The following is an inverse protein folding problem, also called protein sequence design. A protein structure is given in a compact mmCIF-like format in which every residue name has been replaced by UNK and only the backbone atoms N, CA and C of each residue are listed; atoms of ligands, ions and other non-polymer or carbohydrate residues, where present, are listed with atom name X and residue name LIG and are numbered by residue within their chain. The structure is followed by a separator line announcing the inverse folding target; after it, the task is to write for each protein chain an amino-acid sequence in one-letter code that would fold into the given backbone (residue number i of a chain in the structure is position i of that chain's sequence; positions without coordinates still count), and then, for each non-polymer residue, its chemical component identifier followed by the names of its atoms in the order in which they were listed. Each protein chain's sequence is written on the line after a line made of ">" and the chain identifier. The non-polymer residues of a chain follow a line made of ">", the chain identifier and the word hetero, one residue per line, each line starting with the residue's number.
data_IF_802672250700
#
_entry.id   IF_802672250700
#
_cell.length_a   1.000
_cell.length_b   1.000
_cell.length_c   1.000
_cell.angle_alpha   90.00
_cell.angle_beta   90.00
_cell.angle_gamma   90.00
#
_symmetry.space_group_name_H-M   'P 1'
#
loop_
_entity.id
_entity.type
_entity.pdbx_description
1 polymer ?
#
# COMPACT_ATOMS: atom_id res chain seq x y z
N UNK A 1 21.02 -10.38 -19.24
CA UNK A 1 21.11 -9.68 -18.11
C UNK A 1 21.06 -10.22 -16.54
N UNK A 2 19.81 -10.39 -16.32
CA UNK A 2 19.40 -11.63 -15.03
C UNK A 2 20.80 -12.53 -14.23
N UNK A 3 20.87 -13.20 -15.29
CA UNK A 3 21.93 -14.05 -15.26
C UNK A 3 23.21 -14.29 -14.97
N UNK A 4 23.47 -12.80 -15.76
CA UNK A 4 24.93 -12.47 -15.45
C UNK A 4 25.21 -11.44 -14.32
N UNK A 5 24.06 -11.00 -13.63
CA UNK A 5 23.76 -10.34 -12.65
C UNK A 5 25.00 -10.02 -10.99
N UNK A 6 25.67 -9.69 -10.61
CA UNK A 6 25.87 -9.94 -8.96
C UNK A 6 24.52 -10.28 -8.12
N UNK A 7 24.92 -11.10 -7.22
CA UNK A 7 24.16 -11.25 -5.79
C UNK A 7 23.37 -10.76 -5.05
N UNK A 8 22.02 -10.61 -5.16
CA UNK A 8 21.76 -9.38 -3.98
C UNK A 8 21.85 -7.79 -4.80
N UNK A 9 22.01 -7.73 -5.92
CA UNK A 9 22.19 -6.26 -6.67
C UNK A 9 20.33 -6.20 -7.29
N UNK A 10 20.28 -4.98 -7.99
CA UNK A 10 19.28 -4.19 -8.43
C UNK A 10 18.97 -4.27 -9.73
N UNK A 11 18.29 -4.81 -10.51
CA UNK A 11 18.11 -5.05 -11.89
C UNK A 11 16.68 -4.25 -12.03
N UNK A 12 16.72 -2.70 -13.00
CA UNK A 12 15.48 -2.19 -13.98
C UNK A 12 15.39 -2.59 -15.06
N UNK A 13 14.01 -2.73 -15.13
CA UNK A 13 13.41 -3.43 -16.64
C UNK A 13 12.61 -2.43 -17.19
N UNK A 14 12.95 -1.88 -17.94
CA UNK A 14 11.28 -1.38 -18.59
C UNK A 14 10.62 -1.90 -19.26
N UNK A 15 9.09 -2.35 -18.84
CA UNK A 15 8.43 -3.07 -19.55
C UNK A 15 7.78 -2.89 -20.76
N UNK A 16 8.11 -1.43 -21.49
CA UNK A 16 7.62 -1.12 -22.63
C UNK A 16 5.82 -1.11 -23.19
N UNK A 17 4.91 -1.40 -22.20
CA UNK A 17 3.73 -1.30 -22.52
C UNK A 17 3.75 -2.99 -22.26
N UNK A 18 4.55 -3.99 -21.93
CA UNK A 18 4.46 -5.54 -21.41
C UNK A 18 3.43 -5.94 -20.42
N UNK A 19 2.63 -6.25 -20.06
CA UNK A 19 1.63 -6.17 -19.62
C UNK A 19 1.70 -7.58 -18.28
N UNK A 20 2.68 -8.29 -18.67
CA UNK A 20 3.27 -9.68 -17.72
C UNK A 20 4.59 -9.97 -18.24
N UNK A 21 5.00 -10.50 -16.65
CA UNK A 21 6.81 -10.83 -16.75
C UNK A 21 6.78 -12.40 -16.82
N UNK A 22 7.50 -13.08 -17.57
CA UNK A 22 7.39 -14.83 -17.40
C UNK A 22 8.11 -14.68 -16.39
N UNK A 23 7.77 -16.14 -16.01
CA UNK A 23 7.88 -16.71 -14.27
C UNK A 23 9.21 -17.24 -14.43
N UNK A 24 10.38 -17.51 -15.63
CA UNK A 24 11.58 -17.56 -15.82
C UNK A 24 12.38 -16.53 -15.70
N UNK A 25 12.29 -15.37 -15.78
CA UNK A 25 12.95 -13.93 -15.66
C UNK A 25 13.11 -13.81 -14.13
N UNK A 26 11.84 -14.43 -12.96
CA UNK A 26 11.51 -14.08 -11.54
C UNK A 26 12.18 -15.14 -11.15
N UNK A 27 12.08 -16.37 -11.36
CA UNK A 27 12.74 -17.54 -11.04
C UNK A 27 14.58 -17.85 -11.10
N UNK A 28 15.02 -17.36 -11.59
CA UNK A 28 15.99 -17.05 -11.66
C UNK A 28 16.53 -15.96 -11.70
N UNK A 29 16.55 -14.71 -11.23
CA UNK A 29 16.68 -13.45 -10.09
C UNK A 29 16.36 -14.47 -8.55
N UNK A 30 15.31 -14.72 -8.39
CA UNK A 30 15.16 -15.27 -6.74
C UNK A 30 16.76 -16.33 -6.52
N UNK A 31 17.20 -17.10 -7.47
CA UNK A 31 19.11 -18.24 -7.11
C UNK A 31 19.68 -17.15 -6.64
N UNK A 32 19.68 -15.77 -7.13
CA UNK A 32 20.63 -14.82 -6.81
C UNK A 32 19.91 -13.49 -6.01
N UNK A 33 18.96 -13.75 -5.66
CA UNK A 33 18.42 -13.03 -4.19
C UNK A 33 18.36 -11.58 -4.70
N UNK A 34 17.96 -11.21 -6.23
CA UNK A 34 17.73 -10.08 -7.05
C UNK A 34 16.92 -9.23 -6.68
N UNK A 35 16.80 -8.22 -6.54
CA UNK A 35 15.51 -7.23 -6.85
C UNK A 35 15.55 -6.79 -7.90
N UNK A 36 13.81 -7.34 -8.60
CA UNK A 36 13.55 -6.68 -10.06
C UNK A 36 12.80 -5.26 -9.89
N UNK A 37 12.91 -4.01 -10.56
CA UNK A 37 12.31 -3.07 -10.69
C UNK A 37 11.82 -2.93 -12.25
N UNK A 38 10.49 -3.58 -12.43
CA UNK A 38 9.67 -3.32 -13.21
C UNK A 38 9.00 -1.82 -13.67
N UNK A 39 9.71 -1.11 -14.57
CA UNK A 39 8.98 -0.02 -14.54
C UNK A 39 7.93 0.48 -16.11
N UNK A 40 6.67 0.63 -15.43
CA UNK A 40 5.76 1.00 -16.42
C UNK A 40 5.61 2.36 -17.00
N UNK A 41 5.86 3.61 -16.05
CA UNK A 41 6.23 4.68 -17.02
C UNK A 41 7.01 5.54 -15.69
N UNK A 42 7.34 6.93 -16.28
CA UNK A 42 8.26 8.09 -15.21
C UNK A 42 7.67 7.45 -13.95
N UNK A 43 6.55 7.39 -13.51
CA UNK A 43 5.95 8.02 -12.30
C UNK A 43 5.88 6.72 -11.33
N UNK A 44 5.42 5.22 -12.17
CA UNK A 44 5.15 4.15 -11.78
C UNK A 44 6.25 3.03 -12.35
N UNK A 45 6.49 2.45 -10.81
CA UNK A 45 7.18 1.09 -11.53
C UNK A 45 6.31 -0.69 -10.05
N UNK A 46 7.17 -1.15 -10.48
CA UNK A 46 6.34 -2.56 -9.77
C UNK A 46 8.08 -3.09 -9.31
N UNK A 47 7.94 -3.20 -8.04
CA UNK A 47 9.56 -3.53 -7.25
C UNK A 47 9.30 -5.08 -6.48
N UNK A 48 10.47 -5.92 -7.09
CA UNK A 48 10.21 -7.68 -6.29
C UNK A 48 11.42 -7.89 -6.03
N UNK A 49 11.33 -7.83 -4.22
CA UNK A 49 12.39 -8.20 -3.56
C UNK A 49 12.36 -10.01 -4.13
N UNK A 50 13.08 -10.31 -4.82
CA UNK A 50 13.01 -11.89 -5.00
C UNK A 50 13.51 -13.11 -3.97
N UNK A 51 14.73 -12.31 -3.29
CA UNK A 51 14.97 -12.52 -1.98
C UNK A 51 14.26 -13.12 -0.88
N UNK A 52 12.95 -12.47 -1.04
CA UNK A 52 12.04 -12.74 0.16
C UNK A 52 10.80 -13.71 -0.14
N UNK A 53 11.27 -14.27 -1.46
CA UNK A 53 10.05 -15.06 -1.87
C UNK A 53 10.74 -16.70 -1.86
N UNK A 54 9.75 -17.21 -1.05
CA UNK A 54 10.02 -18.83 -0.86
C UNK A 54 9.62 -20.12 -1.41
N UNK A 55 8.85 -19.72 -2.86
CA UNK A 55 8.44 -20.36 -3.61
C UNK A 55 9.17 -19.77 -4.98
N UNK A 56 9.42 -20.94 -6.08
CA UNK A 56 9.04 -20.76 -7.53
C UNK A 56 7.32 -19.98 -7.66
N UNK A 57 7.64 -18.50 -8.58
CA UNK A 57 6.42 -18.29 -8.86
C UNK A 57 5.83 -18.08 -10.28
N UNK A 58 4.41 -18.44 -10.96
CA UNK A 58 4.00 -18.71 -12.55
C UNK A 58 4.52 -16.75 -12.77
N UNK A 59 3.57 -16.86 -13.65
CA UNK A 59 4.44 -15.32 -14.29
C UNK A 59 3.56 -13.78 -13.83
N UNK A 60 3.86 -12.81 -13.56
CA UNK A 60 3.68 -12.25 -12.79
C UNK A 60 2.64 -11.34 -13.38
N UNK A 61 1.18 -11.06 -13.20
CA UNK A 61 0.88 -9.78 -14.35
C UNK A 61 1.17 -8.61 -13.37
N UNK A 62 1.42 -7.54 -14.47
CA UNK A 62 2.22 -6.35 -14.03
C UNK A 62 1.35 -5.11 -14.75
N UNK A 63 0.33 -6.16 -15.33
CA UNK A 63 -0.74 -4.57 -16.25
C UNK A 63 -1.13 -3.68 -15.07
N UNK A 64 -0.75 -2.30 -15.55
CA UNK A 64 -1.29 -1.20 -15.39
C UNK A 64 -1.64 0.18 -15.79
N UNK A 65 -2.90 0.34 -15.50
CA UNK A 65 -3.10 1.73 -16.93
C UNK A 65 -3.52 2.71 -15.87
N UNK A 66 -3.11 4.08 -16.02
CA UNK A 66 -3.77 5.37 -15.58
C UNK A 66 -4.68 6.31 -16.22
N UNK A 67 -5.14 5.85 -17.35
CA UNK A 67 -6.11 6.43 -18.04
C UNK A 67 -7.64 5.01 -18.15
N UNK A 68 -8.98 5.96 -17.89
CA UNK A 68 -10.58 5.45 -17.85
C UNK A 68 -10.27 4.69 -16.50
N UNK A 69 -9.83 5.11 -15.99
CA UNK A 69 -9.80 4.48 -14.13
C UNK A 69 -11.55 4.93 -13.68
N UNK A 70 -11.98 4.14 -13.59
CA UNK A 70 -13.76 4.63 -12.80
C UNK A 70 -13.33 4.99 -11.33
N UNK A 71 -13.44 6.00 -10.81
CA UNK A 71 -13.77 6.49 -9.73
C UNK A 71 -14.44 7.94 -9.15
N UNK A 72 -15.54 7.84 -8.61
CA UNK A 72 -16.48 8.88 -8.29
C UNK A 72 -15.69 10.29 -7.83
N UNK A 73 -15.07 11.19 -8.24
CA UNK A 73 -14.76 12.23 -7.69
C UNK A 73 -15.38 12.60 -6.46
N UNK A 74 -16.69 12.46 -6.17
CA UNK A 74 -17.13 13.03 -4.92
C UNK A 74 -16.58 12.18 -3.71
N UNK A 75 -15.87 10.56 -3.81
CA UNK A 75 -15.45 9.76 -2.92
C UNK A 75 -14.26 10.33 -2.80
N UNK A 76 -13.63 11.40 -3.39
CA UNK A 76 -12.11 11.63 -2.96
C UNK A 76 -12.51 12.85 -2.48
N UNK A 77 -12.95 13.81 -3.26
CA UNK A 77 -13.51 15.28 -2.49
C UNK A 77 -13.77 15.38 -1.30
N UNK A 78 -14.68 14.61 -0.85
CA UNK A 78 -15.47 13.65 0.91
C UNK A 78 -14.10 13.45 1.64
N UNK A 79 -12.95 13.12 1.04
CA UNK A 79 -12.08 12.64 2.13
C UNK A 79 -11.20 13.59 2.47
N UNK A 80 -11.28 14.76 1.92
CA UNK A 80 -9.99 16.01 2.06
C UNK A 80 -8.63 15.76 2.17
N UNK A 81 -8.41 14.59 1.20
CA UNK A 81 -6.83 14.48 1.21
C UNK A 81 -6.66 14.62 -0.47
N UNK A 82 -5.63 14.78 -0.84
CA UNK A 82 -4.85 15.00 -2.28
C UNK A 82 -4.89 14.08 -3.21
N UNK A 83 -5.60 13.25 -4.22
CA UNK A 83 -5.37 12.88 -5.53
C UNK A 83 -3.66 12.88 -5.84
N UNK A 84 -3.01 11.73 -5.56
CA UNK A 84 -1.33 11.55 -6.38
C UNK A 84 -1.87 11.09 -7.55
N UNK A 85 -2.54 9.69 -8.00
CA UNK A 85 -2.81 9.49 -9.21
C UNK A 85 -3.75 8.15 -8.98
N UNK A 86 -4.62 7.89 -10.12
CA UNK A 86 -5.32 6.79 -10.25
C UNK A 86 -4.71 5.61 -10.92
N UNK A 87 -4.97 4.51 -10.41
CA UNK A 87 -4.50 2.89 -11.55
C UNK A 87 -5.28 2.08 -11.14
N UNK A 88 -5.73 1.38 -12.55
CA UNK A 88 -6.40 -0.09 -12.53
C UNK A 88 -5.03 -0.90 -12.60
N UNK A 89 -5.01 -2.25 -12.23
CA UNK A 89 -4.54 -2.89 -11.84
C UNK A 89 -4.77 -4.36 -11.96
N UNK A 90 -4.57 -5.46 -13.15
CA UNK A 90 -4.96 -6.65 -13.67
C UNK A 90 -4.37 -7.31 -12.94
N UNK A 91 -5.46 -8.35 -12.26
CA UNK A 91 -5.40 -9.34 -11.98
C UNK A 91 -4.46 -9.86 -10.12
N UNK A 92 -4.08 -10.58 -9.78
CA UNK A 92 -3.81 -10.78 -8.35
C UNK A 92 -2.42 -10.45 -8.29
N UNK A 93 -1.91 -9.68 -7.14
CA UNK A 93 -0.77 -9.65 -6.39
C UNK A 93 0.04 -10.90 -5.57
N UNK A 94 0.14 -12.04 -6.55
CA UNK A 94 0.32 -13.27 -5.18
C UNK A 94 1.72 -13.16 -4.91
N UNK A 95 2.33 -12.24 -5.33
CA UNK A 95 4.19 -12.34 -4.69
C UNK A 95 3.91 -10.95 -3.47
N UNK A 96 3.26 -10.15 -3.44
CA UNK A 96 3.97 -8.90 -2.83
C UNK A 96 4.02 -8.30 -3.21
N UNK A 97 4.60 -8.11 -4.65
CA UNK A 97 5.29 -7.03 -5.49
C UNK A 97 4.82 -5.62 -4.96
N UNK A 98 5.68 -4.47 -4.98
CA UNK A 98 4.99 -3.18 -4.29
C UNK A 98 4.94 -2.50 -5.31
N UNK A 99 4.18 -1.66 -5.29
CA UNK A 99 4.28 -0.52 -6.49
C UNK A 99 4.46 0.59 -6.10
N UNK A 100 6.13 1.46 -6.50
CA UNK A 100 6.13 2.46 -6.35
C UNK A 100 5.59 3.89 -7.06
N UNK A 101 5.27 4.85 -6.00
CA UNK A 101 4.53 5.76 -7.06
C UNK A 101 5.27 6.71 -6.69
N UNK A 102 6.15 7.68 -7.67
CA UNK A 102 6.47 8.75 -7.60
C UNK A 102 5.51 9.93 -7.39
N UNK A 103 5.93 10.89 -6.70
CA UNK A 103 4.87 12.17 -5.97
C UNK A 103 4.84 13.26 -6.63
N UNK A 104 6.27 13.42 -7.71
CA UNK A 104 6.42 14.45 -8.16
C UNK A 104 7.15 15.56 -7.04
N UNK A 105 6.90 15.34 -5.79
CA UNK A 105 7.30 16.51 -4.70
C UNK A 105 8.22 15.80 -3.52
N UNK A 106 8.88 16.53 -2.82
CA UNK A 106 9.74 15.95 -2.12
C UNK A 106 8.55 16.22 -0.65
N UNK A 107 8.28 15.67 0.18
CA UNK A 107 7.11 16.24 1.20
C UNK A 107 7.93 15.36 2.04
N UNK A 108 7.44 16.47 3.38
CA UNK A 108 7.88 15.32 4.73
C UNK A 108 6.60 15.21 5.32
N UNK A 109 7.03 14.14 6.34
CA UNK A 109 5.62 13.71 7.16
C UNK A 109 4.24 13.62 6.84
N UNK A 110 4.24 13.01 5.33
CA UNK A 110 2.81 12.76 4.81
C UNK A 110 2.98 11.58 4.42
N UNK A 111 1.85 10.95 4.25
CA UNK A 111 1.52 9.71 4.11
C UNK A 111 0.68 9.23 2.84
N UNK A 112 0.92 8.38 1.80
CA UNK A 112 0.35 7.81 0.68
C UNK A 112 -0.83 6.95 1.17
N UNK A 113 -1.76 7.10 1.24
CA UNK A 113 -2.88 6.08 1.17
C UNK A 113 -3.07 6.02 0.33
N UNK A 114 -3.73 4.02 -0.09
CA UNK A 114 -4.10 3.31 -1.04
C UNK A 114 -5.41 3.08 -0.52
N UNK A 115 -6.24 3.10 -1.64
CA UNK A 115 -7.96 3.02 -1.41
C UNK A 115 -7.91 2.08 -2.71
N UNK A 116 -9.18 1.44 -3.30
CA UNK A 116 -9.40 0.80 -3.56
C UNK A 116 -11.07 0.60 -4.27
N UNK A 117 -11.93 1.21 -5.07
CA UNK A 117 -13.12 1.49 -5.26
C UNK A 117 -13.31 0.07 -5.36
N UNK A 118 -14.68 -0.07 -4.57
CA UNK A 118 -15.82 -0.88 -4.35
C UNK A 118 -16.87 -0.90 -5.21
N UNK A 119 -17.03 -1.86 -5.94
CA UNK A 119 -18.25 -1.48 -7.04
C UNK A 119 -19.33 -2.00 -6.47
N UNK A 120 -19.37 -2.80 -5.60
CA UNK A 120 -20.64 -3.41 -4.78
C UNK A 120 -20.91 -2.64 -4.11
N UNK A 121 -20.17 -1.86 -2.81
CA UNK A 121 -20.57 -0.78 -2.11
C UNK A 121 -20.56 0.62 -2.45
N UNK A 122 -20.04 1.07 -3.07
CA UNK A 122 -19.62 1.93 -3.85
C UNK A 122 -18.90 3.41 -3.29
N UNK A 123 -18.15 2.78 -2.35
CA UNK A 123 -17.45 3.08 -1.37
C UNK A 123 -15.99 2.95 -2.06
N UNK A 124 -14.91 3.76 -1.32
CA UNK A 124 -13.65 3.49 -1.17
C UNK A 124 -13.27 2.47 0.12
N UNK A 125 -12.77 1.53 -0.27
CA UNK A 125 -12.11 0.53 0.72
C UNK A 125 -10.46 0.88 1.16
N UNK A 126 -10.00 0.78 2.28
CA UNK A 126 -8.87 1.18 2.55
C UNK A 126 -7.75 -0.13 2.07
N UNK A 127 -6.59 0.07 2.02
CA UNK A 127 -5.90 -0.84 1.18
C UNK A 127 -4.97 -1.02 1.79
N UNK A 128 -4.01 -0.03 1.74
CA UNK A 128 -2.62 -0.19 2.52
C UNK A 128 -2.33 1.32 2.68
N UNK A 129 -1.15 1.65 3.05
CA UNK A 129 -0.48 3.15 3.77
C UNK A 129 0.86 2.80 3.75
N UNK A 130 1.33 4.05 3.14
CA UNK A 130 3.06 4.29 2.92
C UNK A 130 3.56 5.25 3.35
N UNK A 131 4.56 5.77 4.80
CA UNK A 131 5.33 7.33 4.65
C UNK A 131 6.58 7.39 3.15
N UNK A 132 5.68 8.37 2.91
CA UNK A 132 6.66 9.24 1.67
C UNK A 132 7.97 9.04 1.96
N UNK A 133 8.93 8.61 1.15
CA UNK A 133 10.38 8.68 1.47
C UNK A 133 10.70 10.21 0.99
N UNK A 134 11.11 10.98 1.83
CA UNK A 134 11.07 12.30 2.15
C UNK A 134 12.11 13.04 1.36
N UNK A 135 13.31 12.47 0.61
CA UNK A 135 14.62 12.32 0.08
C UNK A 135 13.92 12.00 -1.73
N UNK A 136 13.01 11.69 -2.08
CA UNK A 136 12.74 10.77 -3.17
C UNK A 136 11.33 11.03 -3.34
N UNK A 137 10.57 11.70 -2.88
CA UNK A 137 9.19 11.53 -3.23
C UNK A 137 8.13 10.28 -3.51
N UNK A 138 8.70 8.83 -3.16
CA UNK A 138 8.46 7.59 -3.64
C UNK A 138 7.69 7.22 -2.41
N UNK A 139 6.10 6.86 -2.64
CA UNK A 139 5.45 6.06 -1.83
C UNK A 139 5.70 4.83 -2.46
N UNK A 140 5.26 3.58 -1.75
CA UNK A 140 5.66 2.21 -1.89
C UNK A 140 4.29 1.83 -1.15
N UNK A 141 3.31 1.07 -2.01
CA UNK A 141 2.00 0.57 -1.57
C UNK A 141 2.22 -0.91 -2.06
N UNK A 142 1.08 -1.76 -1.37
CA UNK A 142 1.00 -3.43 -1.98
C UNK A 142 -0.54 -3.35 -2.60
N UNK A 143 -1.37 -2.81 -3.85
CA UNK A 143 -2.27 -3.56 -3.88
C UNK A 143 -2.56 -4.82 -4.05
N UNK A 144 -3.46 -5.65 -3.78
CA UNK A 144 -3.56 -7.55 -3.68
C UNK A 144 -4.34 -7.56 -4.81
N UNK A 145 -5.35 -7.13 -5.37
CA UNK A 145 -5.77 -7.88 -6.25
C UNK A 145 -6.10 -6.53 -7.89
N UNK A 146 -7.14 -7.33 -8.74
CA UNK A 146 -7.15 -6.46 -9.68
C UNK A 146 -8.47 -5.45 -9.40
N UNK A 147 -8.59 -4.12 -10.20
CA UNK A 147 -9.25 -3.71 -9.36
C UNK A 147 -9.07 -1.66 -10.19
N UNK A 148 -9.91 -1.03 -9.90
CA UNK A 148 -9.47 0.39 -9.64
C UNK A 148 -8.90 1.15 -8.46
N UNK A 149 -7.83 1.55 -7.81
CA UNK A 149 -7.57 2.34 -7.06
C UNK A 149 -6.89 3.57 -7.10
N UNK A 150 -6.86 4.63 -6.32
CA UNK A 150 -6.96 5.44 -6.20
C UNK A 150 -5.48 5.88 -4.71
N UNK A 151 -4.42 6.89 -5.26
CA UNK A 151 -3.61 6.99 -3.98
C UNK A 151 -3.99 8.64 -3.22
N UNK A 152 -3.88 8.61 -2.35
CA UNK A 152 -4.15 9.94 -1.68
C UNK A 152 -3.33 10.33 -1.10
N UNK A 153 -2.92 11.57 -0.78
CA UNK A 153 -1.51 12.32 0.03
C UNK A 153 -2.32 13.11 1.18
N UNK A 154 -1.94 12.39 2.37
CA UNK A 154 -2.52 12.82 4.23
C UNK A 154 -1.66 13.45 4.70
N UNK A 155 -1.85 13.96 5.62
CA UNK A 155 -1.09 14.20 7.00
C UNK A 155 -0.99 13.28 7.44
N UNK A 156 -1.66 11.96 8.04
CA UNK A 156 -2.00 11.33 8.71
C UNK A 156 -2.07 9.68 8.22
N UNK A 157 -2.03 8.59 8.48
CA UNK A 157 -2.53 7.62 7.84
C UNK A 157 -4.08 7.00 7.74
N UNK A 158 -4.40 6.23 7.16
CA UNK A 158 -5.77 5.66 7.62
C UNK A 158 -5.91 4.71 7.35
N UNK A 159 -4.63 3.70 7.89
CA UNK A 159 -4.57 2.39 8.65
C UNK A 159 -5.46 2.44 9.78
N UNK A 160 -7.01 1.54 10.05
CA UNK A 160 -7.47 1.55 11.21
C UNK A 160 -6.80 1.28 11.97
N UNK A 161 -7.15 1.75 12.85
CA UNK A 161 -6.65 1.84 14.25
C UNK A 161 -5.01 2.39 14.87
N UNK A 162 -4.21 3.08 13.80
CA UNK A 162 -3.53 3.70 14.04
C UNK A 162 -3.23 5.16 14.41
N UNK A 163 -3.07 5.03 15.53
CA UNK A 163 -3.53 6.05 16.47
C UNK A 163 -2.44 7.22 16.73
N UNK A 164 -0.98 6.34 16.75
CA UNK A 164 -0.12 7.24 16.73
C UNK A 164 0.73 8.06 15.46
N UNK A 165 -0.06 7.19 14.34
CA UNK A 165 0.21 7.98 12.59
C UNK A 165 2.17 6.92 12.46
N UNK A 166 2.29 5.88 13.17
CA UNK A 166 3.48 4.99 13.18
C UNK A 166 3.50 4.34 12.05
N UNK A 167 2.33 3.76 11.27
CA UNK A 167 2.17 3.00 9.83
C UNK A 167 2.45 1.19 10.63
N UNK A 168 2.22 0.90 11.99
CA UNK A 168 1.74 -0.39 12.59
C UNK A 168 0.88 -0.16 13.31
N UNK A 169 0.72 -1.27 14.13
CA UNK A 169 -0.45 -1.30 15.56
C UNK A 169 -0.15 -2.19 16.19
N UNK A 170 0.33 -1.45 17.10
CA UNK A 170 0.78 -1.84 18.76
C UNK A 170 -0.21 -1.18 20.03
N UNK A 171 0.60 -1.68 20.67
CA UNK A 171 0.13 -1.22 22.01
C UNK A 171 0.03 0.36 22.36
N UNK A 172 0.72 1.18 21.60
CA UNK A 172 1.19 2.84 22.05
C UNK A 172 -0.38 2.99 21.31
N UNK A 173 -0.90 2.49 20.25
CA UNK A 173 -2.30 2.86 19.81
C UNK A 173 -3.39 2.96 20.36
N UNK A 174 -3.25 1.66 20.75
CA UNK A 174 -4.14 1.44 21.85
C UNK A 174 -3.97 2.28 23.29
N UNK A 175 -3.15 2.45 23.72
CA UNK A 175 -3.15 3.54 24.86
C UNK A 175 -3.23 5.68 24.29
N UNK A 176 -3.29 5.35 22.91
CA UNK A 176 -4.06 6.24 22.15
C UNK A 176 -4.82 6.43 22.07
N UNK A 177 -5.73 5.78 21.46
CA UNK A 177 -7.29 5.37 21.90
C UNK A 177 -7.94 5.62 23.27
N UNK A 178 -7.45 5.23 24.02
CA UNK A 178 -7.87 5.60 25.64
C UNK A 178 -8.06 7.05 25.91
N UNK A 179 -7.03 7.96 25.67
CA UNK A 179 -6.59 9.18 25.64
C UNK A 179 -7.39 9.98 25.00
N UNK A 180 -7.92 9.43 23.63
CA UNK A 180 -9.07 9.77 22.90
C UNK A 180 -10.01 9.12 23.84
N UNK A 181 -10.43 8.70 24.56
CA UNK A 181 -12.00 8.41 25.28
C UNK A 181 -12.19 9.39 26.39
N UNK A 182 -11.15 9.20 26.82
CA UNK A 182 -11.35 10.73 28.19
C UNK A 182 -10.93 11.93 27.70
N UNK A 183 -10.86 12.17 26.82
CA UNK A 183 -10.61 13.56 25.91
C UNK A 183 -9.39 14.37 25.91
N UNK A 184 -8.23 13.87 26.47
CA UNK A 184 -7.15 14.31 26.27
C UNK A 184 -6.01 13.96 24.79
N UNK A 185 -6.73 13.38 24.20
CA UNK A 185 -6.47 13.51 22.39
C UNK A 185 -8.06 13.55 22.03
N UNK A 186 -7.71 14.63 20.98
CA UNK A 186 -8.69 14.64 19.85
C UNK A 186 -9.16 13.33 18.91
N UNK A 187 -10.25 13.34 19.12
CA UNK A 187 -11.01 11.44 18.35
C UNK A 187 -10.76 12.02 16.58
N UNK A 188 -10.12 10.38 16.01
CA UNK A 188 -9.70 10.24 15.00
C UNK A 188 -10.86 8.94 15.07
N UNK A 189 -11.66 8.83 14.02
CA UNK A 189 -12.86 8.07 13.03
C UNK A 189 -11.88 6.98 12.68
N UNK A 190 -10.74 6.83 12.24
CA UNK A 190 -9.87 5.79 11.71
C UNK A 190 -9.32 4.50 12.66
N UNK A 191 -9.90 5.19 14.06
CA UNK A 191 -9.21 4.53 15.69
C UNK A 191 -10.54 3.52 15.51
N UNK A 192 -11.73 3.36 14.89
CA UNK A 192 -12.55 2.40 14.86
C UNK A 192 -11.78 1.25 14.43
N UNK A 193 -11.07 0.42 15.78
CA UNK A 193 -10.50 -0.35 14.63
C UNK A 193 -11.01 -2.13 14.70
N UNK A 194 -12.23 -2.27 15.57
CA UNK A 194 -13.30 -2.99 15.64
C UNK A 194 -14.40 -3.19 14.44
N UNK A 195 -14.37 -1.88 13.96
CA UNK A 195 -15.01 -1.62 12.56
C UNK A 195 -16.96 -1.64 13.56
N UNK A 196 -16.95 -1.50 15.15
CA UNK A 196 -18.43 -0.72 15.08
C UNK A 196 -19.36 0.22 14.83
N UNK A 197 -18.87 1.15 14.54
CA UNK A 197 -18.61 2.88 13.90
C UNK A 197 -18.46 3.71 15.35
N UNK A 198 -17.76 2.95 16.31
CA UNK A 198 -17.83 4.01 17.27
C UNK A 198 -16.13 3.88 18.18
N UNK A 199 -15.68 4.51 18.36
CA UNK A 199 -14.18 4.86 18.93
C UNK A 199 -14.07 4.86 20.19
N UNK A 200 -13.82 3.75 20.90
CA UNK A 200 -13.95 3.68 22.34
C UNK A 200 -12.94 2.58 23.19
N UNK A 201 -12.86 2.45 24.49
CA UNK A 201 -12.06 1.62 24.78
C UNK A 201 -12.38 -0.04 24.49
N UNK A 202 -13.04 -0.41 23.53
CA UNK A 202 -13.10 -1.91 22.91
C UNK A 202 -12.51 -1.85 21.49
N UNK A 203 -12.12 -0.81 21.49
CA UNK A 203 -10.88 -0.30 19.94
C UNK A 203 -9.54 -0.88 20.34
N UNK A 204 -9.64 0.13 21.88
CA UNK A 204 -8.28 -0.51 22.44
C UNK A 204 -7.90 -2.11 22.74
N UNK A 205 -8.85 -2.64 23.56
CA UNK A 205 -9.00 -3.55 24.00
C UNK A 205 -8.84 -4.87 22.77
N UNK A 206 -9.02 -4.48 21.39
CA UNK A 206 -9.21 -5.01 20.52
C UNK A 206 -7.55 -5.43 19.69
N UNK A 207 -6.80 -3.76 19.94
CA UNK A 207 -6.15 -3.73 19.36
C UNK A 207 -5.13 -4.48 20.07
N UNK A 208 -4.87 -4.62 21.68
CA UNK A 208 -4.37 -5.61 22.41
C UNK A 208 -4.39 -6.67 22.78
N UNK A 209 -5.48 -7.18 22.07
CA UNK A 209 -5.58 -8.51 21.88
C UNK A 209 -5.32 -9.37 20.49
N UNK A 210 -5.66 -8.59 19.64
CA UNK A 210 -4.47 -8.27 18.18
C UNK A 210 -2.89 -8.49 18.33
N UNK A 211 -2.27 -7.75 18.86
CA UNK A 211 -0.84 -7.77 19.13
C UNK A 211 -0.01 -8.75 19.96
N UNK A 212 -0.87 -9.64 20.81
CA UNK A 212 -0.64 -10.49 21.74
C UNK A 212 -1.35 -11.82 21.06
N UNK A 213 -1.66 -12.08 19.75
CA UNK A 213 -1.97 -12.98 19.01
C UNK A 213 -3.48 -13.90 19.39
N UNK A 214 -4.04 -13.00 19.87
CA UNK A 214 -5.35 -13.18 19.94
C UNK A 214 -6.46 -12.75 18.94
N UNK A 215 -7.23 -13.55 18.47
CA UNK A 215 -8.41 -13.07 17.26
C UNK A 215 -9.18 -12.01 17.47
N UNK A 216 -9.52 -11.53 16.67
CA UNK A 216 -10.74 -10.17 17.04
C UNK A 216 -12.00 -11.06 17.33
#
# INVERSE_FOLDING_TARGET
>A
KIAAAAKNSRIVINLNGNTSVPADIINTAMKKKITLEFVVNDMLSWVVDTGALKKTVASLSVGLKTSDVYIPTVLIDSSGDSEIVRVHTYGKNKIGAVLYVKTGKKVNNRFANLFRYNEDSHLLDFVDTSKIISSTGVAQVVPANGGDYVLMLDTRTRLPGDADNSTTIDARDASAILKMCVGTMELDDTCDYNGDGFVNAIDSAAILRSVVGLKK
#
